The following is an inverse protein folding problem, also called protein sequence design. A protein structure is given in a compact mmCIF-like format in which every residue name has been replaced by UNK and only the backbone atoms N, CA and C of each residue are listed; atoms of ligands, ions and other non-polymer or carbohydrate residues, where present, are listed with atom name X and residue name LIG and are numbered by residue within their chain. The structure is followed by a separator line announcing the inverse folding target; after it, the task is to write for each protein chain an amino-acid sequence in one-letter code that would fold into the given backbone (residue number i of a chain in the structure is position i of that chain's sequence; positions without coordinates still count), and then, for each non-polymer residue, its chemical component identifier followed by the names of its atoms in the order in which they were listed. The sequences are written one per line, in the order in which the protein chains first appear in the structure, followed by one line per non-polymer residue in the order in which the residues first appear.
data_IF_025838615149
#
_entry.id   IF_025838615149
#
_cell.length_a   1.000
_cell.length_b   1.000
_cell.length_c   1.000
_cell.angle_alpha   90.00
_cell.angle_beta   90.00
_cell.angle_gamma   90.00
#
_symmetry.space_group_name_H-M   'P 1'
#
loop_
_entity.id
_entity.type
_entity.pdbx_description
1 polymer ?
#
# COMPACT_ATOMS: atom_id res chain seq x y z
N UNK A 1 0.16 -16.15 31.39
CA UNK A 1 -0.78 -15.37 30.59
C UNK A 1 -0.76 -14.02 30.96
N UNK A 2 -0.01 -13.36 30.11
CA UNK A 2 -0.80 -11.83 29.86
C UNK A 2 -2.13 -11.28 28.75
N UNK A 3 -2.95 -11.88 28.39
CA UNK A 3 -3.97 -11.24 27.23
C UNK A 3 -3.80 -10.10 27.16
N UNK A 4 -3.41 -9.11 26.19
CA UNK A 4 -3.59 -7.26 26.06
C UNK A 4 -2.84 -7.09 25.18
N UNK A 5 -3.64 -7.18 24.00
CA UNK A 5 -2.98 -5.81 22.63
C UNK A 5 -2.63 -4.73 23.16
N UNK A 6 -1.22 -3.86 23.26
CA UNK A 6 -0.87 -2.72 23.98
C UNK A 6 -1.80 -1.71 23.40
N UNK A 7 -2.87 -0.95 23.44
CA UNK A 7 -3.44 0.01 23.20
C UNK A 7 -2.84 1.63 23.09
N UNK A 8 -1.79 1.59 22.56
CA UNK A 8 -0.55 2.71 22.83
C UNK A 8 -0.05 3.31 21.27
N UNK A 9 -0.64 2.74 20.45
CA UNK A 9 -0.04 3.49 18.75
C UNK A 9 -0.89 4.42 18.01
N UNK A 10 -2.20 5.07 18.66
CA UNK A 10 -3.19 5.47 17.95
C UNK A 10 -2.80 7.31 18.18
N UNK A 11 -2.15 8.18 19.31
CA UNK A 11 -2.58 9.22 19.79
C UNK A 11 -1.69 10.15 19.38
N UNK A 12 -0.61 9.23 18.60
CA UNK A 12 0.85 10.98 17.78
C UNK A 12 0.53 11.48 16.75
N UNK A 13 -0.73 11.88 16.08
CA UNK A 13 -0.69 12.33 14.91
C UNK A 13 -1.93 13.71 15.00
N UNK A 14 -2.46 14.29 16.05
CA UNK A 14 -3.25 14.96 16.20
C UNK A 14 -2.24 16.67 16.13
N UNK A 15 -0.70 16.55 16.11
CA UNK A 15 -0.28 17.68 16.01
C UNK A 15 0.48 18.47 14.61
N UNK A 16 0.57 17.95 13.07
CA UNK A 16 1.55 18.19 12.31
C UNK A 16 0.48 18.95 11.97
N UNK A 17 1.00 20.27 11.16
CA UNK A 17 0.37 22.00 10.81
C UNK A 17 -0.12 20.69 9.12
N UNK A 18 -0.77 20.98 8.53
CA UNK A 18 -1.62 20.42 7.26
C UNK A 18 -0.94 21.37 6.41
N UNK A 19 0.24 21.39 5.79
CA UNK A 19 0.74 22.25 4.80
C UNK A 19 0.96 21.20 4.01
N UNK A 20 0.09 20.42 3.04
CA UNK A 20 0.39 19.91 2.05
C UNK A 20 -0.88 20.22 1.04
N UNK A 21 -0.65 21.51 0.50
CA UNK A 21 -1.33 21.91 -0.53
C UNK A 21 -1.34 21.44 -2.07
N UNK A 22 -1.31 19.72 -1.87
CA UNK A 22 -0.72 19.07 -3.26
C UNK A 22 -1.78 19.84 -4.27
N UNK A 23 -1.07 20.70 -5.61
CA UNK A 23 -1.50 20.71 -6.81
C UNK A 23 -1.55 19.84 -7.04
N UNK A 24 -2.35 18.93 -7.90
CA UNK A 24 -2.63 17.94 -9.21
C UNK A 24 -1.59 18.33 -10.31
N UNK A 25 -0.47 17.63 -10.17
CA UNK A 25 0.69 17.48 -11.08
C UNK A 25 -0.36 16.47 -12.04
N UNK A 26 -0.98 17.76 -12.90
CA UNK A 26 -1.43 16.93 -14.46
C UNK A 26 -0.45 16.58 -15.34
N UNK A 27 -0.38 15.48 -15.78
CA UNK A 27 0.31 14.68 -16.82
C UNK A 27 0.12 15.51 -17.72
N UNK A 28 0.63 16.33 -18.13
CA UNK A 28 1.00 17.16 -19.33
C UNK A 28 2.65 17.42 -19.49
N UNK A 29 3.45 16.02 -19.63
CA UNK A 29 4.42 16.41 -20.89
C UNK A 29 4.51 14.84 -22.03
N UNK A 30 4.15 14.89 -22.83
CA UNK A 30 4.55 13.80 -23.98
C UNK A 30 6.20 13.86 -24.11
N UNK A 31 6.25 12.85 -23.28
CA UNK A 31 7.59 11.77 -23.16
C UNK A 31 6.85 10.61 -23.59
N UNK A 32 7.95 9.52 -25.07
CA UNK A 32 7.38 8.71 -25.75
C UNK A 32 7.35 7.07 -24.65
N UNK A 33 8.01 7.48 -23.30
CA UNK A 33 8.06 5.99 -22.80
C UNK A 33 8.39 6.84 -20.87
N UNK A 34 7.65 7.39 -20.53
CA UNK A 34 7.67 7.92 -19.18
C UNK A 34 6.25 8.00 -18.42
N UNK A 35 6.55 6.54 -17.88
CA UNK A 35 6.13 6.63 -15.93
C UNK A 35 4.47 7.43 -15.65
N UNK A 36 3.84 6.94 -16.09
CA UNK A 36 2.24 7.18 -14.96
C UNK A 36 2.35 6.97 -13.81
N UNK A 37 1.97 7.17 -12.52
CA UNK A 37 2.65 6.93 -11.37
C UNK A 37 2.58 5.32 -10.81
N UNK A 38 3.54 4.95 -10.34
CA UNK A 38 3.51 3.66 -9.68
C UNK A 38 2.66 4.13 -8.41
N UNK A 39 2.22 3.00 -7.62
CA UNK A 39 1.50 2.79 -6.29
C UNK A 39 2.13 4.12 -5.45
N UNK A 40 3.22 4.36 -5.62
CA UNK A 40 3.83 5.58 -4.55
C UNK A 40 2.83 6.52 -4.40
N UNK A 41 1.71 7.15 -5.19
CA UNK A 41 1.35 7.97 -5.09
C UNK A 41 0.18 8.58 -4.79
N UNK A 42 -0.51 7.65 -3.81
CA UNK A 42 -1.36 7.74 -2.86
C UNK A 42 -1.58 8.15 -1.05
N UNK A 43 -0.01 8.06 -1.42
CA UNK A 43 0.70 8.49 0.09
C UNK A 43 -0.04 7.47 1.56
N UNK A 44 -0.66 5.82 1.05
CA UNK A 44 -0.64 4.82 1.91
C UNK A 44 0.56 4.11 1.97
N UNK A 45 1.53 3.92 1.26
CA UNK A 45 2.87 3.19 0.67
C UNK A 45 3.86 3.72 2.28
N UNK A 46 3.75 4.75 3.07
CA UNK A 46 4.06 4.70 4.35
C UNK A 46 3.44 4.04 5.61
N UNK A 47 1.97 4.32 5.40
CA UNK A 47 1.55 3.29 6.23
C UNK A 47 1.44 1.66 5.89
N UNK A 48 1.55 1.47 4.68
CA UNK A 48 1.58 -0.03 4.66
C UNK A 48 3.34 -0.62 5.20
N UNK A 49 4.60 0.13 4.85
CA UNK A 49 5.45 0.32 5.14
C UNK A 49 5.82 -0.17 6.83
N UNK A 50 4.86 1.05 7.74
CA UNK A 50 4.53 0.88 9.28
C UNK A 50 3.78 -0.79 9.55
N UNK A 51 2.76 -1.41 8.59
CA UNK A 51 2.21 -2.62 9.36
C UNK A 51 3.46 -3.65 8.50
N UNK A 52 3.80 -3.87 7.83
CA UNK A 52 4.38 -4.87 7.17
C UNK A 52 6.59 -5.20 8.50
N UNK A 53 6.53 -3.15 9.04
CA UNK A 53 7.09 -3.47 10.20
C UNK A 53 6.71 -4.32 11.24
N UNK A 54 5.58 -3.92 11.90
CA UNK A 54 5.03 -4.51 12.97
C UNK A 54 4.63 -5.82 12.97
N UNK A 55 4.69 -6.65 11.38
CA UNK A 55 4.24 -8.22 11.39
C UNK A 55 5.68 -8.58 11.33
N UNK A 56 6.92 -7.89 11.21
CA UNK A 56 8.14 -8.45 11.08
C UNK A 56 8.52 -8.67 12.46
N UNK A 57 7.84 -7.60 13.25
CA UNK A 57 8.19 -7.90 15.02
C UNK A 57 7.59 -8.76 15.62
N UNK A 58 6.65 -9.05 15.00
CA UNK A 58 5.65 -9.84 15.48
C UNK A 58 5.85 -11.41 15.46
N UNK A 59 5.25 -12.21 16.41
CA UNK A 59 5.77 -14.12 16.48
C UNK A 59 3.91 -14.04 16.12
N UNK A 60 3.79 -14.36 14.73
CA UNK A 60 2.39 -14.76 13.82
C UNK A 60 2.71 -15.90 13.17
N UNK A 61 2.01 -16.96 12.66
CA UNK A 61 2.39 -17.72 11.92
C UNK A 61 2.14 -17.69 10.60
N UNK A 62 1.08 -16.79 9.92
CA UNK A 62 1.50 -16.23 8.68
C UNK A 62 0.38 -14.93 8.93
N UNK A 63 0.68 -13.97 7.44
CA UNK A 63 -0.25 -12.66 7.14
C UNK A 63 -1.07 -13.23 6.16
N UNK A 64 -2.14 -12.68 5.92
CA UNK A 64 -3.11 -12.68 4.60
C UNK A 64 -3.24 -10.95 4.11
N UNK A 65 -3.13 -10.76 3.00
CA UNK A 65 -3.35 -9.63 2.55
C UNK A 65 -4.80 -9.78 1.37
N UNK A 66 -5.91 -9.10 2.03
CA UNK A 66 -7.40 -9.16 1.50
C UNK A 66 -7.26 -8.38 0.31
N UNK A 67 -6.65 -8.38 -0.50
CA UNK A 67 -6.77 -7.48 -2.05
C UNK A 67 -6.82 -6.01 -1.91
N UNK A 68 -6.97 -5.41 -3.00
CA UNK A 68 -6.97 -3.95 -3.49
C UNK A 68 -5.85 -3.04 -3.58
N UNK A 69 -4.65 -3.76 -4.01
CA UNK A 69 -3.81 -3.52 -4.31
C UNK A 69 -3.67 -1.98 -4.82
N UNK A 70 -4.49 -1.61 -6.02
CA UNK A 70 -4.74 -0.65 -7.21
C UNK A 70 -6.09 -0.31 -6.46
N UNK A 71 -6.09 0.79 -6.80
CA UNK A 71 -7.82 1.44 -6.93
C UNK A 71 -8.69 0.97 -8.62
N UNK A 72 -9.82 1.14 -7.97
CA UNK A 72 -10.35 0.48 -9.64
C UNK A 72 -10.06 1.18 -10.73
N UNK A 73 -9.76 2.32 -11.11
CA UNK A 73 -9.44 3.78 -12.19
C UNK A 73 -8.16 2.84 -12.34
N UNK A 74 -7.52 3.15 -11.52
CA UNK A 74 -5.69 2.32 -12.08
C UNK A 74 -5.65 1.28 -12.97
N UNK A 75 -4.48 1.32 -14.00
CA UNK A 75 -4.43 0.34 -15.19
C UNK A 75 -3.93 -1.05 -14.60
N UNK A 76 -4.18 -2.02 -14.76
CA UNK A 76 -3.49 -3.71 -14.72
C UNK A 76 -3.05 -3.75 -15.53
N UNK A 77 -1.45 -2.97 -15.28
CA UNK A 77 0.06 -3.38 -16.07
C UNK A 77 0.93 -3.96 -14.39
N UNK A 78 1.91 -4.25 -15.44
CA UNK A 78 2.71 -4.85 -14.88
C UNK A 78 3.96 -3.43 -13.22
N UNK A 79 3.97 -2.73 -14.44
CA UNK A 79 4.43 -1.41 -13.19
C UNK A 79 3.76 -1.04 -12.19
N UNK A 80 1.86 -1.10 -12.14
CA UNK A 80 1.24 -0.81 -11.52
C UNK A 80 1.23 -1.51 -9.96
N UNK A 81 2.22 -3.04 -10.10
CA UNK A 81 2.01 -3.74 -9.41
C UNK A 81 3.03 -3.70 -8.22
N UNK A 82 4.67 -3.24 -9.03
CA UNK A 82 5.92 -3.45 -8.79
C UNK A 82 6.27 -2.64 -7.35
N UNK A 83 5.57 -1.82 -6.81
CA UNK A 83 5.67 -0.89 -5.20
C UNK A 83 4.77 -2.50 -4.12
N UNK A 84 4.00 -2.59 -4.40
CA UNK A 84 3.02 -3.89 -3.76
C UNK A 84 4.31 -5.31 -3.87
N UNK A 85 4.85 -5.26 -4.87
CA UNK A 85 5.99 -6.63 -4.91
C UNK A 85 7.08 -6.58 -3.78
N UNK A 86 7.37 -5.16 -4.20
CA UNK A 86 8.28 -4.83 -3.18
C UNK A 86 8.00 -4.97 -1.45
N UNK A 87 6.90 -3.99 -1.30
CA UNK A 87 6.46 -4.14 0.08
C UNK A 87 6.38 -6.09 0.52
N UNK A 88 5.00 -6.82 -0.36
CA UNK A 88 5.34 -8.11 -0.03
C UNK A 88 7.12 -8.65 0.11
N UNK A 89 7.52 -8.43 -1.18
CA UNK A 89 9.11 -9.45 -0.50
C UNK A 89 9.88 -8.56 0.87
N UNK A 90 9.36 -7.98 1.23
CA UNK A 90 9.69 -7.34 2.54
C UNK A 90 8.94 -8.09 3.72
N UNK A 91 7.88 -8.75 3.25
CA UNK A 91 7.34 -9.25 4.40
C UNK A 91 8.27 -10.92 4.74
N UNK A 92 8.80 -10.97 6.49
CA UNK A 92 9.40 -12.06 6.81
C UNK A 92 8.28 -13.01 6.92
N UNK A 93 7.35 -13.20 7.22
CA UNK A 93 6.55 -14.19 7.92
C UNK A 93 5.69 -15.14 6.39
N UNK A 94 5.55 -15.71 6.42
CA UNK A 94 3.74 -16.55 5.19
C UNK A 94 3.29 -15.70 4.92
N UNK A 95 2.52 -15.25 3.84
CA UNK A 95 2.21 -14.47 3.11
C UNK A 95 1.24 -14.88 2.27
N UNK A 96 -0.37 -14.88 2.70
CA UNK A 96 -1.23 -15.17 1.98
C UNK A 96 -1.68 -14.03 0.95
N UNK A 97 -1.72 -14.02 -0.10
CA UNK A 97 -2.30 -13.14 -1.03
C UNK A 97 -3.52 -13.33 -2.12
N UNK A 98 -4.82 -12.62 -1.88
CA UNK A 98 -5.76 -12.86 -1.95
C UNK A 98 -5.95 -11.74 -3.14
N UNK A 99 -6.46 -11.50 -4.45
CA UNK A 99 -6.69 -10.48 -5.29
C UNK A 99 -8.14 -9.86 -4.80
N UNK A 100 -8.59 -8.82 -4.54
CA UNK A 100 -9.97 -7.99 -4.68
C UNK A 100 -10.21 -7.57 -5.65
N UNK A 101 -12.00 -6.36 -5.57
CA UNK A 101 -12.64 -6.26 -6.88
C UNK A 101 -11.32 -5.80 -8.00
N UNK A 102 -10.96 -4.59 -7.39
CA UNK A 102 -10.01 -4.01 -8.39
C UNK A 102 -8.95 -4.67 -9.13
N UNK A 103 -8.79 -5.71 -8.70
CA UNK A 103 -7.68 -7.06 -9.50
C UNK A 103 -8.20 -7.78 -10.29
N UNK A 104 -9.33 -8.29 -9.95
CA UNK A 104 -10.55 -9.17 -10.43
C UNK A 104 -11.43 -8.63 -11.67
N UNK A 105 -12.29 -7.84 -10.80
CA UNK A 105 -13.44 -7.58 -11.68
C UNK A 105 -12.97 -6.17 -12.86
N UNK A 106 -11.97 -5.73 -12.33
CA UNK A 106 -11.49 -3.93 -12.57
C UNK A 106 -10.67 -4.18 -14.03
N UNK A 107 -9.76 -5.12 -13.99
CA UNK A 107 -8.90 -5.68 -15.03
C UNK A 107 -9.54 -5.56 -16.75
N UNK A 108 -11.03 -6.10 -16.73
CA UNK A 108 -11.29 -6.37 -17.98
C UNK A 108 -12.21 -5.18 -18.72
N UNK A 109 -11.90 -4.00 -18.35
CA UNK A 109 -12.72 -2.69 -18.93
C UNK A 109 -12.26 -2.31 -19.88
#
# INVERSE_FOLDING_TARGET
MPTGFPAEAQEREKNEPENHRTTPRRCSDHRPHGRCASNRARGDYPKMTRIVNDINGEQIAFSVYDGDIKDGSSLCTPDQYAGATELFNSIKVPTIYVPGDNEWTDCHR
#
